data_IF_477334695754
#
_entry.id   IF_477334695754
#
_cell.length_a   1.000
_cell.length_b   1.000
_cell.length_c   1.000
_cell.angle_alpha   90.00
_cell.angle_beta   90.00
_cell.angle_gamma   90.00
#
_symmetry.space_group_name_H-M   'P 1'
#
loop_
_entity.id
_entity.type
_entity.pdbx_description
1 polymer ?
#
# COMPACT_ATOMS: atom_id res chain seq x y z
N UNK A 1 26.70 10.20 -46.88
CA UNK A 1 26.64 9.27 -45.36
C UNK A 1 26.62 9.98 -44.43
N UNK A 2 28.40 10.52 -44.00
CA UNK A 2 28.08 11.34 -42.83
C UNK A 2 26.97 12.09 -42.45
N UNK A 3 26.57 12.95 -43.32
CA UNK A 3 25.18 13.78 -42.76
C UNK A 3 23.91 12.94 -42.25
N UNK A 4 23.63 11.84 -42.39
CA UNK A 4 22.61 11.31 -42.11
C UNK A 4 23.07 10.27 -40.40
N UNK A 5 24.43 10.04 -40.49
CA UNK A 5 24.42 9.77 -39.23
C UNK A 5 24.42 10.56 -38.05
N UNK A 6 24.95 11.64 -38.40
CA UNK A 6 25.26 12.72 -37.67
C UNK A 6 23.75 13.08 -37.01
N UNK A 7 22.50 12.95 -37.80
CA UNK A 7 21.11 13.43 -37.79
C UNK A 7 20.48 12.31 -36.45
N UNK A 8 20.58 10.78 -36.91
CA UNK A 8 20.57 9.90 -36.28
C UNK A 8 20.54 9.92 -35.06
N UNK A 9 21.79 10.32 -34.93
CA UNK A 9 22.39 9.91 -33.13
C UNK A 9 22.12 11.36 -32.75
N UNK A 10 21.91 12.40 -33.14
CA UNK A 10 20.88 13.45 -32.79
C UNK A 10 19.45 13.08 -32.56
N UNK A 11 18.86 11.90 -33.13
CA UNK A 11 17.44 12.20 -33.00
C UNK A 11 16.99 11.24 -32.19
N UNK A 12 18.41 9.79 -31.91
CA UNK A 12 18.78 8.68 -30.92
C UNK A 12 18.63 9.59 -28.96
N UNK A 13 19.74 10.53 -29.35
CA UNK A 13 19.80 11.40 -27.85
C UNK A 13 18.46 11.79 -27.45
N UNK A 14 17.88 12.77 -28.61
CA UNK A 14 16.62 13.61 -28.43
C UNK A 14 15.57 12.53 -28.09
N UNK A 15 15.67 11.61 -28.35
CA UNK A 15 14.36 10.33 -27.74
C UNK A 15 14.61 9.64 -26.63
N UNK A 16 15.64 9.40 -26.40
CA UNK A 16 16.38 9.03 -24.95
C UNK A 16 16.43 10.15 -23.92
N UNK A 17 16.70 11.53 -24.21
CA UNK A 17 16.25 12.81 -23.31
C UNK A 17 14.93 12.96 -23.09
N UNK A 18 14.30 11.97 -23.89
CA UNK A 18 12.62 12.87 -24.30
C UNK A 18 11.83 11.50 -23.13
N UNK A 19 12.16 10.68 -23.22
CA UNK A 19 12.16 9.28 -22.35
C UNK A 19 12.34 9.55 -21.06
N UNK A 20 13.51 9.66 -20.83
CA UNK A 20 13.64 10.46 -19.20
C UNK A 20 12.87 11.29 -18.37
N UNK A 21 12.49 12.33 -19.58
CA UNK A 21 11.87 13.82 -19.08
C UNK A 21 10.56 13.21 -18.69
N UNK A 22 9.58 12.05 -19.39
CA UNK A 22 8.52 11.68 -19.68
C UNK A 22 8.31 10.36 -18.28
N UNK A 23 9.56 9.78 -18.29
CA UNK A 23 9.36 8.29 -17.29
C UNK A 23 8.45 8.64 -15.98
N UNK A 24 8.86 10.04 -15.54
CA UNK A 24 8.08 10.26 -13.85
C UNK A 24 6.61 10.52 -14.03
N UNK A 25 6.29 11.03 -15.02
CA UNK A 25 4.97 11.06 -15.62
C UNK A 25 3.88 10.36 -15.62
N UNK A 26 4.49 9.16 -16.61
CA UNK A 26 3.97 8.47 -16.78
C UNK A 26 3.45 6.94 -16.18
N UNK A 27 4.79 7.52 -15.36
CA UNK A 27 4.53 6.51 -14.21
C UNK A 27 3.73 6.85 -12.80
N UNK A 28 3.76 7.79 -12.44
CA UNK A 28 3.33 8.62 -11.85
C UNK A 28 1.22 7.92 -12.22
N UNK A 29 1.63 8.78 -12.89
CA UNK A 29 -0.27 8.47 -13.71
C UNK A 29 -0.62 7.21 -13.77
N UNK A 30 0.51 5.75 -14.14
CA UNK A 30 0.01 4.47 -13.94
C UNK A 30 0.08 4.31 -12.45
N UNK A 31 0.51 4.61 -11.59
CA UNK A 31 0.41 4.16 -10.01
C UNK A 31 -1.10 4.70 -9.73
N UNK A 32 -1.36 5.96 -10.06
CA UNK A 32 -2.48 6.66 -9.50
C UNK A 32 -3.63 5.74 -10.11
N UNK A 33 -3.41 5.42 -11.09
CA UNK A 33 -4.65 4.15 -11.61
C UNK A 33 -4.80 3.07 -11.31
N UNK A 34 -3.71 2.73 -10.69
CA UNK A 34 -3.56 1.28 -10.05
C UNK A 34 -4.02 1.61 -8.62
N UNK A 35 -4.03 2.20 -7.94
CA UNK A 35 -4.06 2.99 -6.50
C UNK A 35 -5.56 2.78 -7.04
N UNK A 36 -6.42 3.58 -7.46
CA UNK A 36 -7.55 3.92 -7.65
C UNK A 36 -8.16 2.95 -7.72
N UNK A 37 -7.86 1.93 -8.81
CA UNK A 37 -8.86 0.37 -8.31
C UNK A 37 -8.83 -0.56 -7.48
N UNK A 38 -7.26 -0.43 -6.90
CA UNK A 38 -7.45 -1.62 -5.96
C UNK A 38 -7.93 -0.85 -4.43
N UNK A 39 -8.21 0.22 -4.54
CA UNK A 39 -9.19 1.11 -3.39
C UNK A 39 -10.76 0.83 -3.69
N UNK A 40 -10.94 0.71 -5.26
CA UNK A 40 -12.40 0.37 -5.30
C UNK A 40 -12.49 -1.45 -5.04
N UNK A 41 -12.05 -2.28 -5.44
CA UNK A 41 -12.05 -3.18 -5.30
C UNK A 41 -12.38 -3.75 -3.92
N UNK A 42 -11.69 -3.06 -3.45
CA UNK A 42 -10.82 -3.23 -2.09
C UNK A 42 -12.98 -2.77 -1.40
N UNK A 43 -13.23 -1.58 -1.48
CA UNK A 43 -14.55 -1.09 -1.06
C UNK A 43 -15.42 -2.07 -1.55
N UNK A 44 -15.30 -2.70 -3.21
CA UNK A 44 -16.60 -3.55 -3.45
C UNK A 44 -16.55 -4.69 -2.65
N UNK A 45 -15.25 -5.45 -2.11
CA UNK A 45 -15.35 -6.49 -1.47
C UNK A 45 -15.62 -6.17 0.16
N UNK A 46 -15.50 -5.25 0.44
CA UNK A 46 -15.77 -5.04 1.98
C UNK A 46 -17.86 -4.77 1.66
N UNK A 47 -18.15 -4.16 0.91
CA UNK A 47 -19.42 -3.67 0.60
C UNK A 47 -20.36 -5.18 1.01
N UNK A 48 -19.58 -6.44 0.03
CA UNK A 48 -20.45 -7.76 0.04
C UNK A 48 -20.35 -8.32 1.57
N UNK A 49 -19.26 -8.04 2.26
CA UNK A 49 -18.86 -8.70 3.29
C UNK A 49 -20.44 -8.21 4.54
N UNK A 50 -21.40 -9.32 5.27
CA UNK A 50 -21.97 -9.69 6.18
C UNK A 50 -21.58 -8.61 7.41
N UNK A 51 -22.11 -7.48 8.31
CA UNK A 51 -22.01 -6.78 9.01
C UNK A 51 -21.01 -7.89 10.38
N UNK A 52 -21.40 -9.52 10.35
CA UNK A 52 -21.24 -10.02 11.48
C UNK A 52 -19.65 -10.19 11.15
N UNK A 53 -19.19 -10.32 9.67
CA UNK A 53 -18.17 -10.96 9.24
C UNK A 53 -17.33 -9.56 10.07
N UNK A 54 -17.80 -7.99 9.64
CA UNK A 54 -16.81 -6.89 10.00
C UNK A 54 -16.43 -6.75 10.60
N UNK A 55 -17.48 -7.17 12.10
CA UNK A 55 -17.18 -7.28 13.19
C UNK A 55 -16.28 -7.87 13.28
N UNK A 56 -16.12 -9.50 13.38
CA UNK A 56 -15.04 -10.33 13.18
C UNK A 56 -13.60 -9.81 12.96
N UNK A 57 -13.97 -9.21 11.72
CA UNK A 57 -12.20 -9.05 11.23
C UNK A 57 -11.90 -7.75 12.35
N UNK A 58 -12.90 -6.84 12.74
CA UNK A 58 -12.20 -5.68 13.59
C UNK A 58 -11.70 -5.95 14.56
N UNK A 59 -12.77 -6.70 15.72
CA UNK A 59 -12.14 -7.15 16.60
C UNK A 59 -11.19 -8.20 16.81
N UNK A 60 -10.70 -9.39 15.87
CA UNK A 60 -9.39 -9.63 15.63
C UNK A 60 -8.29 -9.07 15.39
N UNK A 61 -8.59 -7.51 14.41
CA UNK A 61 -7.61 -6.43 14.74
C UNK A 61 -6.92 -6.01 15.99
N UNK A 62 -8.36 -5.57 16.37
CA UNK A 62 -8.19 -5.43 17.87
C UNK A 62 -7.38 -5.72 18.67
N UNK A 63 -7.50 -7.53 18.91
CA UNK A 63 -7.06 -7.93 20.04
C UNK A 63 -5.59 -8.22 19.47
N UNK A 64 -5.17 -8.15 18.21
CA UNK A 64 -3.98 -8.02 17.87
C UNK A 64 -3.10 -7.03 18.08
N UNK A 65 -3.79 -5.79 18.67
CA UNK A 65 -3.08 -4.53 19.07
C UNK A 65 -3.03 -4.47 20.33
N UNK A 66 -3.81 -5.60 20.94
CA UNK A 66 -3.79 -5.54 22.82
C UNK A 66 -2.56 -5.93 23.01
N UNK A 67 -2.32 -7.38 22.14
CA UNK A 67 -1.04 -8.19 22.18
C UNK A 67 0.47 -7.79 22.06
N UNK A 68 0.17 -6.64 21.28
CA UNK A 68 1.51 -5.66 21.04
C UNK A 68 1.60 -5.09 22.25
N UNK A 69 0.93 -4.55 23.49
CA UNK A 69 1.61 -3.83 24.30
C UNK A 69 2.48 -4.68 25.39
N UNK A 70 2.11 -5.69 25.09
CA UNK A 70 2.77 -6.88 26.22
C UNK A 70 3.94 -7.60 25.23
N UNK A 71 4.17 -7.38 24.04
CA UNK A 71 4.96 -7.88 23.64
C UNK A 71 6.38 -7.35 23.52
N UNK A 72 7.46 -7.21 24.17
CA UNK A 72 8.37 -6.58 23.70
C UNK A 72 9.56 -7.01 22.67
N UNK A 73 9.19 -8.00 21.85
CA UNK A 73 9.61 -8.15 20.56
C UNK A 73 9.30 -8.26 19.70
N UNK A 74 7.97 -6.80 19.05
CA UNK A 74 7.07 -6.95 18.42
C UNK A 74 7.54 -6.69 17.24
N UNK A 75 8.89 -6.07 16.99
CA UNK A 75 9.69 -5.52 15.65
C UNK A 75 10.22 -6.76 15.69
N UNK A 76 10.32 -8.07 15.67
CA UNK A 76 11.30 -8.96 15.67
C UNK A 76 9.91 -10.22 15.90
N UNK A 77 8.76 -10.29 14.82
CA UNK A 77 7.87 -11.57 15.05
C UNK A 77 8.53 -12.78 14.66
N UNK A 78 8.10 -13.79 15.19
CA UNK A 78 8.14 -15.07 14.76
C UNK A 78 7.27 -15.50 13.55
N UNK A 79 7.81 -16.61 12.73
CA UNK A 79 6.69 -16.80 11.55
C UNK A 79 5.46 -17.17 11.59
N UNK A 80 4.83 -17.36 12.74
CA UNK A 80 3.28 -17.38 13.81
C UNK A 80 2.89 -16.02 13.33
N UNK A 81 3.60 -14.93 14.00
CA UNK A 81 2.69 -13.44 13.99
C UNK A 81 2.86 -13.34 12.54
N UNK A 82 4.09 -13.41 12.02
CA UNK A 82 3.76 -12.72 10.61
C UNK A 82 2.48 -13.43 9.68
N UNK A 83 2.53 -14.45 10.02
CA UNK A 83 1.26 -15.52 9.26
C UNK A 83 0.24 -14.23 9.91
N UNK A 84 0.27 -14.40 10.89
CA UNK A 84 -1.47 -13.71 11.70
C UNK A 84 -1.39 -12.45 11.48
N UNK A 85 -0.41 -11.77 11.15
CA UNK A 85 -0.40 -10.36 11.14
C UNK A 85 -1.13 -10.00 9.57
N UNK A 86 -0.24 -11.19 8.57
CA UNK A 86 -0.71 -10.70 6.98
C UNK A 86 -2.23 -11.55 6.84
N UNK A 87 -2.38 -12.06 7.63
CA UNK A 87 -4.01 -12.43 7.35
C UNK A 87 -5.45 -11.37 8.06
N UNK A 88 -4.70 -10.56 8.68
CA UNK A 88 -5.52 -9.63 9.56
C UNK A 88 -5.77 -8.53 8.37
N UNK A 89 -7.27 -7.91 8.19
CA UNK A 89 -7.98 -6.78 7.84
C UNK A 89 -7.49 -7.21 6.24
N UNK A 90 -7.10 -8.35 5.98
CA UNK A 90 -6.75 -8.81 4.23
C UNK A 90 -8.21 -9.26 3.20
N UNK A 91 -9.13 -8.52 3.15
CA UNK A 91 -10.57 -8.96 2.76
C UNK A 91 -10.45 -9.45 1.66
N UNK A 92 -9.21 -9.18 0.73
CA UNK A 92 -9.68 -9.54 -0.60
C UNK A 92 -8.10 -10.51 -1.21
N UNK A 93 -7.49 -11.18 -0.07
CA UNK A 93 -6.03 -12.19 -0.52
C UNK A 93 -5.11 -10.67 -0.75
N UNK A 94 -5.40 -9.53 -0.84
CA UNK A 94 -4.11 -9.19 -1.96
C UNK A 94 -2.73 -7.92 -1.05
N UNK A 95 -2.96 -8.64 0.13
CA UNK A 95 -2.67 -7.54 1.56
C UNK A 95 -2.89 -6.26 1.79
N UNK A 96 -3.81 -6.13 1.43
CA UNK A 96 -4.88 -4.82 1.77
C UNK A 96 -5.39 -4.83 2.49
N UNK A 97 -4.94 -3.56 3.69
CA UNK A 97 -5.85 -4.16 4.96
C UNK A 97 -6.47 -2.56 5.39
N UNK A 98 -6.67 -1.55 3.95
CA UNK A 98 -7.54 -0.56 4.19
C UNK A 98 -7.26 0.79 3.23
N UNK A 99 -7.53 1.46 3.35
CA UNK A 99 -7.24 2.95 2.45
C UNK A 99 -7.48 4.58 3.52
N UNK A 100 -6.45 4.95 3.10
CA UNK A 100 -6.88 6.47 3.88
C UNK A 100 -7.41 7.33 2.87
N UNK A 101 -7.87 8.50 3.08
CA UNK A 101 -9.05 9.34 2.38
C UNK A 101 -8.29 10.81 3.27
N UNK A 102 -7.79 12.10 1.97
CA UNK A 102 -7.23 12.92 3.14
C UNK A 102 -8.39 14.06 1.66
N UNK A 103 -8.95 14.41 1.99
CA UNK A 103 -10.09 15.36 0.98
C UNK A 103 -9.96 16.73 0.50
N UNK A 104 -9.03 17.32 1.61
CA UNK A 104 -8.63 18.38 1.32
C UNK A 104 -7.62 18.72 -0.16
N UNK A 105 -7.15 17.71 -0.59
CA UNK A 105 -6.04 17.20 -1.32
C UNK A 105 -6.34 16.24 -1.90
N UNK A 106 -7.78 15.52 -1.91
CA UNK A 106 -8.62 14.59 -3.18
C UNK A 106 -7.72 13.54 -2.82
N UNK A 107 -7.01 13.01 -1.75
CA UNK A 107 -5.93 12.38 -2.11
C UNK A 107 -6.50 11.02 -1.25
N UNK A 108 -6.58 9.60 -2.28
CA UNK A 108 -7.01 8.58 -2.29
C UNK A 108 -5.94 6.97 -2.11
N UNK A 109 -5.26 6.48 -1.09
CA UNK A 109 -4.52 5.65 -1.25
C UNK A 109 -4.77 4.28 -0.72
N UNK A 110 -4.56 3.12 -0.83
CA UNK A 110 -4.68 1.76 -0.33
C UNK A 110 -3.48 1.66 0.62
N UNK A 111 -3.76 1.17 1.96
CA UNK A 111 -2.64 0.35 2.54
C UNK A 111 -2.38 -0.53 2.85
N UNK A 112 -1.39 -1.25 2.58
CA UNK A 112 -0.70 -2.36 2.70
C UNK A 112 0.26 -3.18 3.89
N UNK A 113 -0.45 -4.53 3.99
CA UNK A 113 0.82 -4.66 4.85
C UNK A 113 2.13 -4.81 4.67
N UNK A 114 2.91 -4.68 5.66
CA UNK A 114 4.59 -4.36 5.29
C UNK A 114 5.30 -2.84 4.43
N UNK A 115 6.23 -2.93 4.29
CA UNK A 115 6.59 -1.86 4.21
C UNK A 115 7.91 -2.18 2.96
N UNK A 116 7.88 -3.45 2.44
CA UNK A 116 8.93 -3.64 1.15
C UNK A 116 9.06 -2.60 0.40
N UNK A 117 9.82 -2.74 -0.80
CA UNK A 117 9.91 -1.73 -2.08
C UNK A 117 8.83 -2.01 -2.69
N UNK A 118 8.45 -2.73 -2.68
CA UNK A 118 7.01 -3.67 -3.85
C UNK A 118 5.90 -2.92 -3.33
N UNK A 119 5.53 -2.49 -2.14
CA UNK A 119 4.56 -2.17 -1.50
C UNK A 119 4.14 -0.71 -1.63
N UNK A 120 5.54 -0.14 -1.03
CA UNK A 120 6.03 1.85 -1.18
C UNK A 120 5.88 2.04 -2.95
N UNK A 121 6.23 0.97 -3.67
CA UNK A 121 5.79 1.91 -4.66
C UNK A 121 4.58 1.96 -5.24
N UNK A 122 3.75 1.07 -4.91
CA UNK A 122 2.05 1.02 -5.40
C UNK A 122 0.80 1.35 -4.03
N UNK A 123 0.89 2.25 -2.84
CA UNK A 123 0.82 2.24 -2.02
C UNK A 123 1.25 2.82 -0.52
N UNK A 124 0.71 2.38 0.52
CA UNK A 124 1.34 2.87 1.64
C UNK A 124 1.51 1.58 2.10
N UNK A 125 2.78 1.87 3.09
CA UNK A 125 2.75 0.29 4.12
C UNK A 125 2.30 0.43 5.18
N UNK A 126 2.15 -0.46 5.67
CA UNK A 126 1.95 -0.76 7.33
C UNK A 126 3.14 -0.91 8.44
N UNK A 127 3.77 -0.49 9.30
CA UNK A 127 5.40 -1.03 9.65
C UNK A 127 4.21 -2.13 10.47
N UNK A 128 5.06 -3.08 10.32
CA UNK A 128 4.76 -4.24 11.31
C UNK A 128 5.02 -4.05 12.58
N UNK A 129 4.47 -4.80 13.38
CA UNK A 129 4.99 -4.15 15.43
C UNK A 129 4.53 -2.63 15.95
N UNK A 130 3.73 -1.84 14.88
CA UNK A 130 2.82 -0.72 15.58
C UNK A 130 1.64 -1.46 15.45
N UNK A 131 0.73 -0.49 15.79
CA UNK A 131 -0.89 -0.95 15.55
C UNK A 131 -1.91 -0.91 14.65
N UNK A 132 -2.48 -2.28 14.37
CA UNK A 132 -3.10 -1.86 12.77
C UNK A 132 -4.06 -0.75 12.89
N UNK A 133 -4.16 -0.46 12.22
CA UNK A 133 -5.31 1.09 11.71
C UNK A 133 -6.79 1.20 11.76
N UNK A 134 -7.38 0.23 13.17
CA UNK A 134 -8.44 0.06 13.08
C UNK A 134 -8.61 1.37 14.89
N UNK A 135 -7.62 1.81 14.87
CA UNK A 135 -8.19 2.98 16.33
C UNK A 135 -8.12 1.90 17.29
N UNK A 136 -8.45 2.41 18.44
CA UNK A 136 -8.47 2.69 19.66
C UNK A 136 -7.63 3.20 20.85
N UNK A 137 -7.93 2.93 22.10
CA UNK A 137 -6.98 3.82 23.33
C UNK A 137 -5.80 3.22 23.52
N UNK A 138 -4.72 4.02 23.47
CA UNK A 138 -3.31 3.89 23.72
C UNK A 138 -2.75 2.76 22.18
N UNK A 139 -3.34 2.56 21.31
CA UNK A 139 -2.82 2.50 20.07
C UNK A 139 -2.39 3.75 19.40
N UNK A 140 -0.97 2.95 18.69
CA UNK A 140 -0.27 3.70 17.53
C UNK A 140 0.06 3.05 16.04
N UNK A 141 -0.38 3.17 15.10
CA UNK A 141 -0.51 3.38 13.81
C UNK A 141 0.75 3.80 12.99
N UNK A 142 1.66 2.88 12.60
CA UNK A 142 2.52 3.77 11.94
C UNK A 142 2.73 3.35 10.61
N UNK A 143 2.54 4.22 9.68
CA UNK A 143 2.57 4.33 8.15
C UNK A 143 3.63 5.01 7.60
N UNK A 144 4.02 4.64 6.12
CA UNK A 144 5.43 4.87 5.22
C UNK A 144 5.10 4.93 3.72
#
# INVERSE_FOLDING_TARGET
MRKHISTIIAGIIFLTGLSLLLYPTISNFWNSKHQTQAVADYSKQIEKMDDQEKEQALAAAEKYNQTLITNGGRFTPSEEEDTLYDSLLDANGTGMMGYITIPEIRCKLPIYHGVEDSVLQVGIGHIEGSSLPVGGKGTHCVLS
#
